data_IF_551072937043
#
_entry.id   IF_551072937043
#
_cell.length_a   1.000
_cell.length_b   1.000
_cell.length_c   1.000
_cell.angle_alpha   90.00
_cell.angle_beta   90.00
_cell.angle_gamma   90.00
#
_symmetry.space_group_name_H-M   'P 1'
#
loop_
_entity.id
_entity.type
_entity.pdbx_description
1 polymer ?
#
# COMPACT_ATOMS: atom_id res chain seq x y z
N UNK A 1 7.56 -9.53 -13.15
CA UNK A 1 6.88 -10.15 -12.41
C UNK A 1 6.14 -8.94 -11.52
N UNK A 2 4.45 -9.00 -11.56
CA UNK A 2 3.99 -7.20 -11.28
C UNK A 2 3.64 -7.99 -10.00
N UNK A 3 3.97 -7.00 -8.68
CA UNK A 3 3.94 -6.86 -7.43
C UNK A 3 2.68 -5.85 -6.98
N UNK A 4 1.97 -5.02 -7.80
CA UNK A 4 0.75 -4.82 -7.38
C UNK A 4 -0.47 -5.30 -8.30
N UNK A 5 -0.43 -5.05 -9.82
CA UNK A 5 -1.98 -5.36 -10.36
C UNK A 5 -1.78 -6.73 -10.19
N UNK A 6 -1.30 -8.06 -10.65
CA UNK A 6 -1.51 -9.49 -10.33
C UNK A 6 -1.96 -9.80 -8.89
N UNK A 7 -1.50 -9.28 -7.90
CA UNK A 7 -1.91 -9.44 -6.69
C UNK A 7 -3.22 -9.49 -6.28
N UNK A 8 -3.73 -8.03 -6.73
CA UNK A 8 -4.93 -7.26 -6.64
C UNK A 8 -5.99 -8.56 -7.41
N UNK A 9 -5.52 -8.92 -8.61
CA UNK A 9 -6.00 -9.56 -9.74
C UNK A 9 -6.49 -10.93 -8.73
N UNK A 10 -5.38 -11.73 -8.76
CA UNK A 10 -5.40 -12.61 -7.70
C UNK A 10 -6.31 -13.32 -6.60
N UNK A 11 -6.46 -11.88 -5.66
CA UNK A 11 -6.78 -11.89 -4.40
C UNK A 11 -8.54 -11.56 -4.56
N UNK A 12 -8.68 -10.97 -5.55
CA UNK A 12 -10.17 -10.26 -5.98
C UNK A 12 -11.44 -11.18 -5.59
N UNK A 13 -10.82 -12.12 -6.51
CA UNK A 13 -12.07 -13.78 -6.40
C UNK A 13 -11.82 -14.07 -5.54
N UNK A 14 -10.96 -14.46 -4.32
CA UNK A 14 -10.66 -14.95 -2.62
C UNK A 14 -11.45 -14.05 -1.41
N UNK A 15 -11.46 -12.83 -1.92
CA UNK A 15 -11.47 -11.89 -1.30
C UNK A 15 -13.52 -11.99 -1.53
N UNK A 16 -14.05 -11.88 -2.45
CA UNK A 16 -15.23 -12.25 -2.73
C UNK A 16 -15.96 -13.22 -2.30
N UNK A 17 -15.86 -14.39 -2.30
CA UNK A 17 -15.78 -15.74 -1.73
C UNK A 17 -15.74 -16.04 -0.38
N UNK A 18 -14.67 -15.43 0.52
CA UNK A 18 -14.89 -15.22 1.71
C UNK A 18 -15.92 -13.97 2.62
N UNK A 19 -15.83 -12.65 1.53
CA UNK A 19 -16.68 -12.11 1.73
C UNK A 19 -18.71 -12.47 1.83
N UNK A 20 -18.93 -13.15 0.98
CA UNK A 20 -20.11 -14.14 1.14
C UNK A 20 -20.30 -14.86 2.23
N UNK A 21 -19.64 -15.35 2.82
CA UNK A 21 -19.41 -16.32 3.77
C UNK A 21 -19.50 -15.67 5.57
N UNK A 22 -18.52 -14.67 5.66
CA UNK A 22 -18.79 -13.89 6.49
C UNK A 22 -18.74 -12.38 6.71
N UNK A 23 -20.05 -12.32 5.92
CA UNK A 23 -20.70 -11.01 5.60
C UNK A 23 -20.29 -9.93 7.00
N UNK A 24 -21.00 -9.92 7.65
CA UNK A 24 -21.08 -9.13 8.79
C UNK A 24 -19.35 -8.55 9.58
N UNK A 25 -18.74 -9.82 9.48
CA UNK A 25 -17.60 -9.23 9.86
C UNK A 25 -16.69 -8.61 8.94
N UNK A 26 -16.74 -8.75 7.45
CA UNK A 26 -16.37 -7.92 6.27
C UNK A 26 -17.17 -6.57 6.40
N UNK A 27 -18.65 -6.12 6.99
CA UNK A 27 -19.27 -5.28 7.33
C UNK A 27 -17.78 -4.22 8.11
N UNK A 28 -18.18 -5.10 9.09
CA UNK A 28 -17.38 -4.18 10.56
C UNK A 28 -15.96 -3.89 10.35
N UNK A 29 -15.42 -5.38 9.41
CA UNK A 29 -14.01 -4.51 9.14
C UNK A 29 -14.29 -3.15 8.40
N UNK A 30 -15.26 -3.36 7.14
CA UNK A 30 -15.36 -2.32 6.44
C UNK A 30 -15.29 -0.55 6.61
N UNK A 31 -16.38 -0.49 8.13
CA UNK A 31 -16.27 0.56 8.93
C UNK A 31 -15.10 1.07 9.43
N UNK A 32 -13.78 -0.04 10.42
CA UNK A 32 -13.12 0.47 10.98
C UNK A 32 -11.99 0.45 9.75
N UNK A 33 -12.13 0.07 8.52
CA UNK A 33 -11.11 0.43 7.48
C UNK A 33 -11.65 2.42 7.10
N UNK A 34 -12.84 2.36 6.73
CA UNK A 34 -13.59 3.60 6.42
C UNK A 34 -13.23 4.55 7.24
N UNK A 35 -13.05 4.25 8.99
CA UNK A 35 -12.69 5.42 10.03
C UNK A 35 -11.27 5.66 9.68
N UNK A 36 -10.22 4.59 9.83
CA UNK A 36 -8.79 4.82 9.96
C UNK A 36 -8.56 5.71 9.30
N UNK A 37 -9.18 5.44 7.42
CA UNK A 37 -8.57 6.71 6.25
C UNK A 37 -9.27 7.37 6.05
N UNK A 38 -10.24 8.00 7.11
CA UNK A 38 -11.06 9.07 6.90
C UNK A 38 -10.15 10.48 7.25
N UNK A 39 -10.17 11.74 6.13
CA UNK A 39 -9.08 12.70 6.79
C UNK A 39 -9.51 13.28 7.75
N UNK A 40 -8.25 13.86 8.41
CA UNK A 40 -8.37 14.27 9.99
C UNK A 40 -7.44 15.86 10.05
N UNK A 41 -6.08 15.31 11.26
CA UNK A 41 -5.04 15.98 11.20
C UNK A 41 -3.53 15.18 10.65
N UNK A 42 -4.07 14.04 10.12
CA UNK A 42 -3.20 13.28 8.60
C UNK A 42 -4.20 13.51 7.80
N UNK A 43 -3.40 13.69 6.33
CA UNK A 43 -4.26 13.58 5.25
C UNK A 43 -4.00 11.84 4.81
N UNK A 44 -5.19 11.37 3.69
CA UNK A 44 -5.04 10.46 3.10
C UNK A 44 -3.85 9.80 2.99
N UNK A 45 -3.06 10.13 2.06
CA UNK A 45 -2.29 9.82 1.61
C UNK A 45 -0.72 9.62 3.34
N UNK A 46 -0.81 10.36 3.55
CA UNK A 46 0.58 10.09 4.76
C UNK A 46 -0.31 8.68 5.45
N UNK A 47 -1.65 8.56 5.77
CA UNK A 47 -2.14 7.47 6.09
C UNK A 47 -1.65 6.36 5.51
N UNK A 48 -1.65 6.26 3.90
CA UNK A 48 -1.70 5.19 3.25
C UNK A 48 -0.44 4.95 2.84
N UNK A 49 0.70 6.16 2.68
CA UNK A 49 1.97 5.79 2.93
C UNK A 49 2.35 5.05 4.56
N UNK A 50 1.85 5.56 5.48
CA UNK A 50 2.46 4.48 6.93
C UNK A 50 1.34 3.12 6.64
N UNK A 51 0.37 2.90 6.05
CA UNK A 51 -0.08 1.51 5.54
C UNK A 51 0.89 1.00 4.97
N UNK A 52 1.41 1.97 3.83
CA UNK A 52 2.53 0.84 2.82
C UNK A 52 3.61 0.39 3.75
N UNK A 53 4.32 1.17 4.77
CA UNK A 53 5.56 0.48 5.14
C UNK A 53 5.16 0.10 6.29
N UNK A 54 3.94 -0.21 6.96
CA UNK A 54 3.39 -1.49 7.43
C UNK A 54 3.46 -2.45 6.99
N UNK A 55 2.61 -2.79 5.50
CA UNK A 55 2.78 -3.78 4.31
C UNK A 55 4.04 -4.57 4.51
N UNK A 56 5.23 -3.37 4.26
CA UNK A 56 6.26 -3.98 3.87
C UNK A 56 7.13 -4.82 5.17
N UNK A 57 6.87 -4.37 6.64
CA UNK A 57 7.20 -4.78 7.86
C UNK A 57 6.65 -6.53 7.84
N UNK A 58 5.05 -6.07 7.96
CA UNK A 58 4.62 -7.95 7.43
C UNK A 58 4.63 -8.72 6.74
N UNK A 59 6.19 -8.32 5.23
CA UNK A 59 5.95 -8.85 4.33
C UNK A 59 4.62 -9.39 3.80
N UNK A 60 3.64 -8.36 3.66
CA UNK A 60 2.49 -9.42 3.26
C UNK A 60 2.13 -8.62 1.83
N UNK A 61 2.03 -9.33 0.69
CA UNK A 61 2.49 -8.79 -0.80
C UNK A 61 0.90 -8.38 -0.76
N UNK A 62 -0.69 -8.90 -0.40
CA UNK A 62 -1.72 -8.45 -0.73
C UNK A 62 -1.80 -6.84 0.34
N UNK A 63 -1.49 -6.52 1.13
CA UNK A 63 -1.21 -5.36 1.74
C UNK A 63 -0.73 -4.02 0.91
N UNK A 64 1.01 -5.08 0.58
CA UNK A 64 1.41 -3.61 -0.11
C UNK A 64 0.88 -3.60 -1.46
N UNK A 65 0.09 -4.29 -2.24
CA UNK A 65 -0.36 -4.14 -3.57
C UNK A 65 -1.51 -3.05 -3.20
N UNK A 66 -2.89 -3.21 -2.28
CA UNK A 66 -3.28 -2.72 -1.72
C UNK A 66 -3.10 -1.22 -1.65
N UNK A 67 -2.68 -0.84 -0.53
CA UNK A 67 -1.90 0.31 -0.17
C UNK A 67 -0.75 1.52 -1.01
N UNK A 68 -0.33 0.82 -1.88
CA UNK A 68 0.55 0.93 -2.91
C UNK A 68 -0.48 1.69 -3.73
N UNK A 69 -1.54 1.03 -4.21
CA UNK A 69 -2.48 1.34 -5.21
C UNK A 69 -3.32 2.53 -4.64
N UNK A 70 -3.59 3.02 -3.57
CA UNK A 70 -4.23 3.64 -2.50
C UNK A 70 -3.32 4.99 -2.51
N UNK A 71 -2.02 4.73 -1.95
CA UNK A 71 -1.50 5.70 -1.99
C UNK A 71 -1.30 6.85 -3.25
N UNK A 72 -0.92 6.17 -4.52
CA UNK A 72 -0.91 6.68 -5.63
C UNK A 72 -1.85 7.19 -6.16
N UNK A 73 -3.03 6.93 -5.54
CA UNK A 73 -4.64 7.29 -5.55
C UNK A 73 -4.73 8.41 -4.84
N UNK A 74 -4.27 8.51 -4.08
CA UNK A 74 -4.37 9.91 -2.73
C UNK A 74 -3.32 11.09 -3.56
N UNK A 75 -2.29 10.52 -4.19
CA UNK A 75 -1.36 11.24 -4.98
C UNK A 75 0.01 11.52 -4.28
N UNK A 76 0.54 10.34 -3.64
CA UNK A 76 1.62 10.19 -3.29
C UNK A 76 2.49 10.41 -4.50
N UNK A 77 3.75 10.68 -4.43
CA UNK A 77 5.03 10.99 -5.37
C UNK A 77 5.90 9.69 -5.15
N UNK A 78 6.70 8.99 -6.04
CA UNK A 78 7.37 8.03 -5.98
C UNK A 78 8.52 8.66 -4.88
N UNK A 79 9.05 9.50 -5.06
CA UNK A 79 9.84 10.00 -3.97
C UNK A 79 9.35 9.71 -2.45
N UNK A 80 8.08 10.27 -2.36
CA UNK A 80 7.06 10.35 -0.73
C UNK A 80 7.16 8.40 -0.30
N UNK A 81 6.88 7.74 -1.47
CA UNK A 81 6.82 6.12 -1.16
C UNK A 81 8.50 5.97 -1.16
N UNK A 82 9.04 6.04 -1.76
CA UNK A 82 10.46 5.75 -1.67
C UNK A 82 10.99 6.01 -0.43
N UNK A 83 10.67 6.84 0.32
CA UNK A 83 11.70 7.71 1.95
C UNK A 83 10.70 6.87 2.65
N UNK A 84 9.11 6.81 2.81
CA UNK A 84 8.59 5.93 3.95
C UNK A 84 9.22 4.52 3.68
N UNK A 85 9.17 3.93 2.98
CA UNK A 85 9.30 2.94 2.76
C UNK A 85 11.10 2.49 3.07
N UNK A 86 11.86 3.47 2.76
CA UNK A 86 12.98 3.41 3.60
C UNK A 86 13.67 3.22 5.18
N UNK A 87 12.44 4.23 5.83
CA UNK A 87 12.31 4.45 7.19
C UNK A 87 12.23 2.54 7.59
N UNK A 88 11.78 1.88 6.69
CA UNK A 88 11.47 0.23 7.18
C UNK A 88 12.56 -0.28 7.08
N UNK A 89 13.51 0.26 6.25
CA UNK A 89 15.13 -0.60 6.50
C UNK A 89 15.99 -0.52 8.22
N UNK A 90 15.78 0.62 8.12
CA UNK A 90 16.06 1.05 10.03
C UNK A 90 15.51 0.08 10.89
N UNK A 91 13.94 -0.15 10.66
CA UNK A 91 13.19 -0.05 11.68
C UNK A 91 13.19 -2.06 11.83
N UNK A 92 13.24 -2.52 10.77
CA UNK A 92 12.84 -4.10 10.16
C UNK A 92 14.09 -4.63 10.09
N UNK A 93 15.22 -4.04 9.35
CA UNK A 93 16.63 -4.39 8.90
C UNK A 93 16.49 -5.16 7.94
N UNK A 94 16.99 -6.73 7.49
CA UNK A 94 17.15 -7.49 6.14
C UNK A 94 15.91 -7.46 5.83
N UNK A 95 14.83 -7.71 6.36
CA UNK A 95 13.59 -8.28 5.99
C UNK A 95 13.30 -7.03 4.60
N UNK A 96 12.93 -6.08 5.46
CA UNK A 96 12.79 -4.36 4.60
C UNK A 96 13.22 -4.53 3.71
N UNK A 97 14.47 -5.38 3.47
CA UNK A 97 15.28 -4.63 2.20
C UNK A 97 14.69 -5.88 0.94
N UNK A 98 14.12 -6.77 1.32
CA UNK A 98 13.57 -7.44 0.10
C UNK A 98 12.36 -7.25 -0.05
N UNK A 99 11.28 -6.44 1.17
CA UNK A 99 9.42 -6.64 0.95
C UNK A 99 9.79 -5.01 0.46
N UNK A 100 10.48 -4.28 0.35
CA UNK A 100 10.36 -2.54 0.11
C UNK A 100 11.05 -2.11 -1.38
N UNK A 101 11.58 -3.15 -1.94
CA UNK A 101 11.83 -3.49 -3.46
C UNK A 101 10.00 -3.06 -4.47
N UNK A 102 10.11 -4.72 -3.18
CA UNK A 102 8.46 -4.92 -4.24
C UNK A 102 7.51 -4.19 -4.00
N UNK A 103 7.59 -3.87 -3.08
CA UNK A 103 6.69 -2.27 -2.57
C UNK A 103 6.55 -1.35 -3.41
N UNK A 104 8.26 -0.92 -3.46
CA UNK A 104 8.21 0.70 -4.39
C UNK A 104 7.65 0.18 -6.01
N UNK A 105 7.90 -1.47 -6.59
CA UNK A 105 7.38 -1.28 -7.60
C UNK A 105 5.91 -1.76 -8.15
N UNK A 106 5.95 -2.27 -6.67
CA UNK A 106 3.88 -2.19 -6.65
C UNK A 106 3.61 -0.44 -7.51
N UNK A 107 4.01 0.30 -6.41
CA UNK A 107 3.69 1.56 -6.47
C UNK A 107 3.82 2.36 -7.66
N UNK A 108 5.26 2.18 -8.35
CA UNK A 108 5.47 2.57 -9.44
C UNK A 108 4.02 1.90 -10.40
N UNK A 109 4.15 0.80 -10.04
CA UNK A 109 2.73 -0.06 -11.75
C UNK A 109 1.16 1.14 -11.57
N UNK A 110 0.63 1.98 -10.45
CA UNK A 110 -0.23 2.71 -10.14
C UNK A 110 0.17 4.18 -10.10
N UNK A 111 1.13 4.67 -9.50
CA UNK A 111 2.02 5.85 -9.60
C UNK A 111 1.88 6.32 -11.41
N UNK A 112 1.34 7.37 -12.04
CA UNK A 112 1.39 8.20 -13.21
C UNK A 112 2.12 8.27 -13.43
N UNK A 113 3.10 8.48 -15.01
CA UNK A 113 4.24 8.30 -16.07
C UNK A 113 4.67 9.38 -16.05
N UNK A 114 4.94 10.44 -14.34
CA UNK A 114 4.97 11.54 -14.80
C UNK A 114 6.31 12.09 -14.30
N UNK A 115 7.23 12.13 -15.29
CA UNK A 115 8.79 12.41 -15.08
C UNK A 115 9.03 13.57 -14.46
N UNK A 116 8.42 14.27 -14.06
CA UNK A 116 8.44 15.58 -13.64
C UNK A 116 8.13 16.19 -11.76
N UNK A 117 7.36 14.80 -11.57
CA UNK A 117 8.02 14.59 -9.81
C UNK A 117 8.79 14.08 -9.00
N UNK A 118 10.08 13.75 -9.93
CA UNK A 118 11.13 13.76 -8.91
C UNK A 118 11.83 14.88 -8.24
N UNK A 119 12.05 14.91 -7.46
CA UNK A 119 12.98 16.18 -6.96
C UNK A 119 14.21 15.73 -7.75
N UNK A 120 15.17 16.41 -8.23
CA UNK A 120 16.35 16.15 -9.04
C UNK A 120 17.27 15.82 -7.51
N UNK A 121 17.82 14.91 -7.88
CA UNK A 121 19.07 14.26 -6.78
C UNK A 121 20.11 15.90 -7.34
#
# INVERSE_FOLDING_TARGET
MSHGKTVLDELSPLHRALRRAVPDIYAGFGELHRAAFTEGALDVRTKELIALAIGVVEGCDGCIASHAQAAARAGATRQQAAEAIGVTFLMHGGPATIHGPRAYAAFCEFAPDDASTDPAV
#
